data_IF_145895710640
#
_entry.id   IF_145895710640
#
_cell.length_a   1.000
_cell.length_b   1.000
_cell.length_c   1.000
_cell.angle_alpha   90.00
_cell.angle_beta   90.00
_cell.angle_gamma   90.00
#
_symmetry.space_group_name_H-M   'P 1'
#
loop_
_entity.id
_entity.type
_entity.pdbx_description
1 polymer ?
#
# COMPACT_ATOMS: atom_id res chain seq x y z
N UNK A 1 -6.91 -4.78 -16.45
CA UNK A 1 -5.63 -5.33 -17.09
C UNK A 1 -4.90 -3.44 -18.37
N UNK A 2 -5.68 -2.74 -18.29
CA UNK A 2 -5.64 -1.79 -19.06
C UNK A 2 -4.79 -0.03 -18.23
N UNK A 3 -4.22 -0.84 -17.21
CA UNK A 3 -3.41 0.54 -16.89
C UNK A 3 -2.00 0.63 -17.51
N UNK A 4 -0.82 2.14 -17.04
CA UNK A 4 0.10 1.76 -17.72
C UNK A 4 0.96 1.40 -16.62
N UNK A 5 1.76 0.15 -16.93
CA UNK A 5 2.66 -0.52 -15.80
C UNK A 5 3.81 0.04 -15.50
N UNK A 6 4.57 0.81 -16.29
CA UNK A 6 5.37 1.74 -15.25
C UNK A 6 4.92 2.50 -14.17
N UNK A 7 3.92 3.73 -14.57
CA UNK A 7 3.42 4.30 -13.79
C UNK A 7 3.07 3.70 -12.21
N UNK A 8 2.04 2.88 -12.61
CA UNK A 8 1.68 1.30 -11.55
C UNK A 8 2.99 1.25 -10.78
N UNK A 9 4.48 0.61 -11.27
CA UNK A 9 5.22 0.07 -10.35
C UNK A 9 6.01 1.54 -9.35
N UNK A 10 6.18 2.51 -10.34
CA UNK A 10 6.00 3.38 -9.55
C UNK A 10 5.55 3.92 -7.99
N UNK A 11 4.28 4.05 -8.57
CA UNK A 11 3.51 4.05 -7.38
C UNK A 11 2.85 3.15 -6.18
N UNK A 12 2.83 1.86 -6.67
CA UNK A 12 3.53 0.33 -5.74
C UNK A 12 4.89 1.15 -4.87
N UNK A 13 5.98 1.00 -5.81
CA UNK A 13 7.14 1.10 -4.72
C UNK A 13 7.58 2.58 -3.93
N UNK A 14 7.22 3.52 -4.41
CA UNK A 14 6.60 5.08 -3.38
C UNK A 14 5.80 4.95 -2.71
N UNK A 15 4.73 4.15 -3.15
CA UNK A 15 3.55 4.30 -2.15
C UNK A 15 3.50 3.47 -1.29
N UNK A 16 4.55 2.80 -1.29
CA UNK A 16 4.78 1.48 0.08
C UNK A 16 5.50 1.82 0.73
N UNK A 17 6.53 2.05 0.24
CA UNK A 17 8.13 2.63 0.73
C UNK A 17 8.73 3.65 1.32
N UNK A 18 8.22 4.75 0.70
CA UNK A 18 8.40 5.71 0.87
C UNK A 18 8.19 6.17 2.52
N UNK A 19 8.54 6.95 3.33
CA UNK A 19 9.03 7.03 4.70
C UNK A 19 8.67 5.45 5.40
N UNK A 20 9.78 4.50 5.72
CA UNK A 20 9.49 3.03 5.68
C UNK A 20 8.08 2.69 5.48
N UNK A 21 7.09 2.94 4.81
CA UNK A 21 5.95 2.69 4.64
C UNK A 21 4.86 3.12 6.26
N UNK A 22 5.78 4.17 6.56
CA UNK A 22 4.87 5.00 8.00
C UNK A 22 4.27 6.13 7.58
N UNK A 23 3.54 6.09 6.89
CA UNK A 23 2.00 6.80 6.71
C UNK A 23 0.96 6.02 6.73
N UNK A 24 0.10 6.86 7.41
CA UNK A 24 -1.57 6.86 7.29
C UNK A 24 -1.77 5.99 6.18
N UNK A 25 -1.16 6.71 5.04
CA UNK A 25 -1.64 6.77 3.72
C UNK A 25 -0.77 5.97 2.92
N UNK A 26 0.00 5.08 3.21
CA UNK A 26 1.20 4.41 2.74
C UNK A 26 0.37 2.95 2.42
N UNK A 27 0.61 2.67 0.97
CA UNK A 27 -0.16 1.20 0.09
C UNK A 27 0.27 0.31 0.97
N UNK A 28 -0.48 -0.14 1.92
CA UNK A 28 0.08 -1.73 2.54
C UNK A 28 -0.15 -3.03 2.07
N UNK A 29 -1.14 -2.72 0.98
CA UNK A 29 -1.89 -4.26 0.02
C UNK A 29 -2.17 -4.06 -1.46
N UNK A 30 -2.00 -4.46 -2.37
CA UNK A 30 -2.16 -3.95 -3.56
C UNK A 30 -3.15 -5.75 -3.92
N UNK A 31 -4.07 -5.61 -5.23
CA UNK A 31 -5.25 -6.09 -5.58
C UNK A 31 -4.83 -6.05 -7.40
N UNK A 32 -4.27 -7.03 -7.70
CA UNK A 32 -3.54 -7.01 -9.29
C UNK A 32 -3.91 -8.31 -10.25
N UNK A 33 -4.69 -7.71 -11.73
CA UNK A 33 -4.92 -8.36 -12.21
C UNK A 33 -3.62 -9.61 -12.33
N UNK A 34 -4.31 -11.18 -12.96
CA UNK A 34 -2.90 -11.73 -12.77
C UNK A 34 -2.25 -11.67 -14.76
N UNK A 35 -2.55 -10.87 -15.64
CA UNK A 35 -2.76 -10.05 -16.77
C UNK A 35 -1.39 -9.19 -16.21
N UNK A 36 -1.77 -8.09 -15.23
CA UNK A 36 -1.06 -7.03 -15.02
C UNK A 36 -0.09 -7.46 -14.35
N UNK A 37 -0.14 -8.83 -13.35
CA UNK A 37 0.59 -8.84 -12.51
C UNK A 37 2.11 -9.70 -12.88
N UNK A 38 1.75 -10.47 -14.07
CA UNK A 38 2.95 -10.84 -14.80
C UNK A 38 3.70 -10.34 -15.88
N UNK A 39 3.00 -8.71 -16.29
CA UNK A 39 3.61 -8.01 -16.58
C UNK A 39 4.63 -6.69 -16.01
N UNK A 40 4.39 -6.94 -14.40
CA UNK A 40 5.04 -5.70 -13.45
C UNK A 40 5.98 -6.89 -12.95
N UNK A 41 6.13 -7.88 -12.77
CA UNK A 41 6.14 -8.93 -11.30
C UNK A 41 8.02 -8.72 -11.37
N UNK A 42 8.83 -8.92 -12.46
CA UNK A 42 10.10 -8.57 -12.92
C UNK A 42 10.49 -7.18 -12.10
N UNK A 43 9.79 -6.10 -13.16
CA UNK A 43 10.36 -4.95 -12.92
C UNK A 43 9.38 -4.12 -11.23
N UNK A 44 8.83 -5.05 -10.74
CA UNK A 44 8.21 -4.64 -9.21
C UNK A 44 9.42 -4.81 -8.18
N UNK A 45 10.31 -6.48 -8.55
CA UNK A 45 10.48 -6.80 -7.34
C UNK A 45 12.17 -6.29 -7.91
N UNK A 46 12.46 -5.71 -9.02
CA UNK A 46 13.99 -5.32 -9.56
C UNK A 46 13.55 -3.65 -8.70
N UNK A 47 12.93 -3.20 -9.24
CA UNK A 47 13.05 -1.69 -8.33
C UNK A 47 13.14 -1.67 -6.84
N UNK A 48 12.07 -2.56 -6.23
CA UNK A 48 12.06 -2.63 -4.68
C UNK A 48 13.65 -3.05 -4.25
N UNK A 49 13.99 -3.94 -4.73
CA UNK A 49 15.36 -4.67 -4.11
C UNK A 49 16.62 -3.52 -4.52
N UNK A 50 16.14 -2.23 -5.65
CA UNK A 50 17.22 -1.58 -5.92
C UNK A 50 17.15 -0.25 -4.85
N UNK A 51 16.38 -0.16 -4.24
CA UNK A 51 15.96 1.09 -2.63
C UNK A 51 16.98 0.80 -1.88
N UNK A 52 17.91 2.03 -1.74
CA UNK A 52 18.89 1.80 -0.70
C UNK A 52 18.23 2.13 0.85
N UNK A 53 18.99 2.00 1.55
CA UNK A 53 18.66 2.07 3.13
C UNK A 53 19.70 1.62 4.01
N UNK A 54 19.83 3.12 5.30
CA UNK A 54 21.08 3.23 5.80
C UNK A 54 20.56 4.26 6.83
N UNK A 55 21.71 4.63 7.23
CA UNK A 55 21.72 6.09 7.84
C UNK A 55 21.17 7.44 7.58
N UNK A 56 20.43 7.83 7.63
CA UNK A 56 19.19 9.25 7.54
C UNK A 56 19.94 10.81 7.28
N UNK A 57 21.35 10.71 7.42
CA UNK A 57 22.24 11.67 7.18
C UNK A 57 22.66 11.56 5.98
N UNK A 58 22.98 10.47 5.14
CA UNK A 58 23.10 10.14 4.04
C UNK A 58 21.80 10.43 3.15
N UNK A 59 21.73 11.10 2.17
CA UNK A 59 21.29 11.55 1.62
C UNK A 59 20.37 10.56 -0.01
N UNK A 60 21.77 9.73 0.44
CA UNK A 60 21.49 8.67 -0.53
C UNK A 60 20.67 7.79 -0.52
N UNK A 61 20.54 7.36 0.66
CA UNK A 61 19.03 6.54 1.39
C UNK A 61 17.92 6.77 0.96
N UNK A 62 17.18 5.77 0.55
CA UNK A 62 15.78 6.23 0.00
C UNK A 62 15.06 5.56 1.47
N UNK A 63 15.28 5.22 2.40
CA UNK A 63 14.88 4.40 3.57
C UNK A 63 15.57 4.35 4.76
N UNK A 64 15.32 4.67 5.97
CA UNK A 64 15.81 4.69 7.54
C UNK A 64 15.50 3.47 7.88
N UNK A 65 15.58 3.38 9.45
CA UNK A 65 15.26 2.74 10.59
C UNK A 65 13.73 3.26 10.77
N UNK A 66 13.07 1.98 10.71
CA UNK A 66 11.54 2.14 11.59
C UNK A 66 11.59 2.83 12.88
N UNK A 67 10.65 3.54 13.59
CA UNK A 67 10.68 4.33 14.74
C UNK A 67 11.28 4.08 16.10
N UNK A 68 10.78 2.77 16.09
CA UNK A 68 11.13 2.12 17.53
C UNK A 68 11.36 0.31 17.40
N UNK A 69 11.46 -0.20 18.61
CA UNK A 69 11.56 -1.22 19.01
C UNK A 69 10.29 -2.03 18.71
N UNK A 70 9.39 -1.20 18.85
CA UNK A 70 8.27 -2.21 18.91
C UNK A 70 8.02 -2.28 17.21
N UNK A 71 7.76 -1.22 16.79
CA UNK A 71 7.41 -1.43 15.23
C UNK A 71 8.30 -2.27 14.51
N UNK A 72 9.91 -2.35 14.89
CA UNK A 72 10.77 -3.69 14.71
C UNK A 72 10.07 -5.12 14.63
N UNK A 73 9.85 -5.49 15.98
CA UNK A 73 8.74 -6.57 16.60
C UNK A 73 7.83 -6.93 16.03
N UNK A 74 7.01 -5.95 16.09
CA UNK A 74 5.76 -6.22 14.97
C UNK A 74 6.19 -6.59 13.56
N UNK A 75 6.44 -5.94 12.96
CA UNK A 75 7.15 -6.11 11.18
C UNK A 75 8.30 -7.48 11.19
N UNK A 76 9.17 -7.45 12.21
CA UNK A 76 10.06 -8.89 12.34
C UNK A 76 8.77 -10.00 12.41
N UNK A 77 7.91 -9.93 13.35
CA UNK A 77 7.56 -10.98 13.40
C UNK A 77 6.70 -11.34 12.51
N UNK A 78 5.73 -10.24 11.77
CA UNK A 78 4.70 -10.34 10.74
C UNK A 78 5.80 -11.11 9.50
N UNK A 79 7.14 -10.95 9.08
CA UNK A 79 8.34 -11.48 8.15
C UNK A 79 8.16 -12.56 8.54
N UNK A 80 8.41 -13.24 9.63
CA UNK A 80 8.36 -14.39 10.54
C UNK A 80 7.49 -15.46 9.79
N UNK A 81 6.32 -14.88 10.28
CA UNK A 81 5.13 -15.57 10.16
C UNK A 81 4.45 -15.45 8.63
N UNK A 82 4.76 -14.59 8.09
CA UNK A 82 4.75 -14.70 6.63
C UNK A 82 5.99 -16.13 5.55
N UNK A 83 7.07 -16.21 6.17
CA UNK A 83 7.84 -16.73 5.69
C UNK A 83 7.74 -18.31 6.12
N UNK A 84 6.77 -18.54 7.10
CA UNK A 84 6.54 -19.90 7.83
C UNK A 84 4.87 -20.15 7.29
N UNK A 85 4.31 -19.40 6.22
CA UNK A 85 2.90 -19.62 5.81
C UNK A 85 3.12 -20.03 4.53
N UNK A 86 2.32 -21.40 4.01
CA UNK A 86 2.76 -21.37 2.56
C UNK A 86 1.93 -20.79 1.80
N UNK A 87 0.66 -19.89 2.28
CA UNK A 87 -0.13 -19.67 1.24
C UNK A 87 0.63 -17.79 0.87
N UNK A 88 1.93 -17.57 1.58
CA UNK A 88 2.60 -16.23 1.54
C UNK A 88 3.87 -16.79 0.80
N UNK A 89 4.39 -15.77 -0.09
CA UNK A 89 5.32 -15.79 -0.91
C UNK A 89 6.17 -14.34 -0.97
N UNK A 90 7.59 -14.13 -0.23
CA UNK A 90 8.19 -13.34 -0.29
C UNK A 90 9.31 -13.18 -1.45
N UNK A 91 8.64 -12.24 -2.42
CA UNK A 91 9.06 -11.68 -3.60
C UNK A 91 10.57 -11.33 -3.68
N UNK A 92 10.56 -10.00 -2.69
CA UNK A 92 11.90 -9.72 -2.58
C UNK A 92 11.36 -9.08 -1.12
N UNK A 93 12.79 -8.46 -0.38
CA UNK A 93 13.24 -8.67 0.99
C UNK A 93 13.24 -9.61 2.04
N UNK A 94 12.44 -9.38 3.47
CA UNK A 94 12.08 -10.08 4.34
C UNK A 94 13.10 -10.02 5.23
N UNK A 95 14.28 -9.56 5.24
CA UNK A 95 15.20 -9.30 5.88
C UNK A 95 15.08 -8.30 7.05
N UNK A 96 15.65 -8.41 8.37
CA UNK A 96 15.37 -7.32 9.23
C UNK A 96 16.83 -7.35 10.26
N UNK A 97 17.37 -5.90 10.52
CA UNK A 97 18.55 -5.83 11.58
C UNK A 97 18.70 -4.99 12.69
N UNK A 98 18.55 -5.30 13.74
CA UNK A 98 18.49 -4.31 14.67
C UNK A 98 20.26 -3.99 15.62
N UNK A 99 20.71 -4.65 14.75
CA UNK A 99 22.23 -4.30 15.24
C UNK A 99 23.17 -3.00 15.96
N UNK A 100 22.81 -1.97 14.75
CA UNK A 100 22.97 -0.51 14.16
C UNK A 100 21.52 0.43 14.77
N UNK A 101 20.31 -0.13 14.30
CA UNK A 101 19.02 0.53 14.17
C UNK A 101 18.18 -0.35 13.83
N UNK A 102 16.97 -0.18 14.18
CA UNK A 102 15.76 -1.31 13.30
C UNK A 102 15.28 -1.20 12.01
N UNK A 103 15.92 -1.83 11.24
CA UNK A 103 16.35 -1.66 9.87
C UNK A 103 15.41 -2.99 9.67
N UNK A 104 14.33 -2.75 8.63
CA UNK A 104 13.38 -3.95 8.03
C UNK A 104 13.49 -3.25 6.49
N UNK A 105 13.68 -4.85 5.94
CA UNK A 105 13.89 -4.24 3.93
C UNK A 105 12.57 -4.08 3.18
N UNK A 106 12.57 -3.03 2.55
CA UNK A 106 10.89 -2.76 1.86
C UNK A 106 11.04 -4.31 1.03
N UNK A 107 9.46 -4.89 1.79
CA UNK A 107 9.71 -6.01 1.50
C UNK A 107 7.70 -7.01 0.42
N UNK A 108 7.71 -7.32 -0.51
CA UNK A 108 7.05 -7.57 -1.47
C UNK A 108 6.57 -9.48 -0.65
N UNK A 109 5.26 -9.41 -0.04
CA UNK A 109 4.75 -10.60 -0.14
C UNK A 109 3.71 -10.73 -0.77
N UNK A 110 3.64 -11.80 -1.89
CA UNK A 110 2.72 -13.03 -2.44
C UNK A 110 2.13 -13.46 -1.91
N UNK A 111 0.18 -13.18 -1.90
CA UNK A 111 -0.63 -13.25 -0.93
C UNK A 111 -1.52 -14.37 -1.68
N UNK A 112 -1.83 -15.37 -1.02
CA UNK A 112 -2.87 -16.68 -2.23
C UNK A 112 -4.56 -16.59 -1.65
N UNK A 113 -4.20 -16.71 -0.38
CA UNK A 113 -5.59 -16.31 0.70
C UNK A 113 -6.27 -14.73 0.37
N UNK A 114 -7.15 -14.50 -0.16
CA UNK A 114 -7.50 -12.88 -0.39
C UNK A 114 -8.16 -12.41 1.14
N UNK A 115 -8.26 -13.14 2.14
CA UNK A 115 -8.84 -12.90 3.68
C UNK A 115 -7.43 -12.84 4.91
N UNK A 116 -6.08 -13.24 4.10
CA UNK A 116 -5.08 -13.16 4.80
C UNK A 116 -5.21 -12.07 5.76
N UNK A 117 -4.57 -12.23 7.27
CA UNK A 117 -4.34 -11.26 7.86
C UNK A 117 -3.24 -9.90 7.33
N UNK A 118 -2.21 -10.23 6.59
CA UNK A 118 -1.38 -9.69 5.67
C UNK A 118 -2.39 -8.25 4.86
N UNK A 119 -3.34 -8.66 4.72
CA UNK A 119 -4.13 -7.87 3.99
C UNK A 119 -5.35 -7.31 4.80
N UNK A 120 -5.42 -7.61 6.09
CA UNK A 120 -6.52 -6.60 6.87
C UNK A 120 -5.46 -5.71 7.73
N UNK A 121 -4.46 -6.30 8.38
CA UNK A 121 -3.95 -5.31 9.69
C UNK A 121 -3.39 -4.66 8.89
N UNK A 122 -3.13 -3.76 9.85
CA UNK A 122 -2.05 -2.52 9.83
C UNK A 122 -0.92 -2.14 10.32
N UNK A 123 0.05 -2.91 9.39
CA UNK A 123 1.39 -3.14 9.82
C UNK A 123 2.23 -1.85 10.14
N UNK A 124 1.80 -1.03 9.42
CA UNK A 124 2.69 0.58 9.57
C UNK A 124 4.20 0.02 8.97
N UNK A 125 4.15 -0.28 8.25
CA UNK A 125 5.75 -0.97 8.02
C UNK A 125 6.42 -0.96 6.54
N UNK A 126 7.41 -0.91 6.00
CA UNK A 126 7.86 -1.52 4.31
C UNK A 126 7.52 -2.67 4.17
N UNK A 127 6.58 -3.03 4.50
CA UNK A 127 5.73 -4.37 3.69
C UNK A 127 4.62 -4.34 2.82
N UNK A 128 4.28 -4.28 1.85
CA UNK A 128 3.15 -4.49 0.81
C UNK A 128 2.92 -5.91 0.41
N UNK A 129 1.94 -5.98 1.00
CA UNK A 129 0.89 -7.18 0.91
C UNK A 129 0.63 -7.24 -0.89
N UNK A 130 0.49 -7.96 -1.75
CA UNK A 130 0.12 -8.58 -2.92
C UNK A 130 -0.89 -9.64 -3.07
N UNK A 131 -2.09 -9.74 -3.63
CA UNK A 131 -2.87 -10.13 -3.78
C UNK A 131 -3.53 -10.53 -5.69
N UNK A 132 -3.12 -11.77 -6.37
CA UNK A 132 -2.93 -11.21 -7.34
C UNK A 132 -4.64 -12.20 -7.63
N UNK A 133 -5.38 -11.66 -8.48
CA UNK A 133 -7.23 -11.93 -9.18
C UNK A 133 -7.00 -12.26 -10.40
N UNK A 134 -7.84 -13.30 -10.81
CA UNK A 134 -7.92 -13.61 -12.14
C UNK A 134 -8.80 -12.81 -12.57
N UNK A 135 -8.31 -12.42 -14.36
CA UNK A 135 -8.80 -10.78 -14.62
C UNK A 135 -10.63 -10.63 -14.85
N UNK A 136 -11.18 -11.74 -15.22
CA UNK A 136 -12.35 -11.76 -15.15
C UNK A 136 -13.43 -11.56 -13.44
N UNK A 137 -12.50 -11.73 -12.50
CA UNK A 137 -12.75 -11.75 -11.02
C UNK A 137 -13.10 -10.27 -10.59
N UNK A 138 -12.72 -9.64 -11.26
CA UNK A 138 -12.59 -7.69 -10.90
C UNK A 138 -14.23 -7.90 -9.77
N UNK A 139 -15.13 -8.11 -10.16
CA UNK A 139 -16.73 -7.72 -9.59
C UNK A 139 -15.85 -8.41 -7.91
N UNK A 140 -16.11 -9.29 -8.13
CA UNK A 140 -16.07 -10.11 -6.53
C UNK A 140 -14.43 -9.70 -5.69
N UNK A 141 -13.72 -9.15 -6.59
CA UNK A 141 -12.41 -8.38 -5.51
C UNK A 141 -12.43 -7.16 -5.07
N UNK A 142 -13.75 -6.64 -6.31
CA UNK A 142 -13.87 -4.93 -5.80
C UNK A 142 -15.02 -5.31 -4.13
N UNK A 143 -15.49 -6.03 -4.33
CA UNK A 143 -16.60 -6.56 -2.93
C UNK A 143 -15.80 -7.06 -1.96
N UNK A 144 -14.74 -7.89 -1.82
CA UNK A 144 -13.65 -8.35 -0.90
C UNK A 144 -12.76 -7.24 -0.37
N UNK A 145 -12.44 -6.25 -1.14
CA UNK A 145 -11.63 -5.38 -0.94
C UNK A 145 -12.08 -4.44 -0.30
N UNK A 146 -13.73 -4.05 -0.22
CA UNK A 146 -14.21 -2.79 0.25
C UNK A 146 -14.55 -3.92 1.25
N UNK A 147 -14.50 -4.89 1.71
CA UNK A 147 -15.10 -5.50 3.26
C UNK A 147 -13.45 -6.25 3.98
N UNK A 148 -12.17 -6.06 3.22
CA UNK A 148 -10.92 -6.44 3.85
C UNK A 148 -10.54 -5.84 5.15
N UNK A 149 -10.80 -4.43 5.13
CA UNK A 149 -10.81 -3.73 6.57
C UNK A 149 -11.37 -2.94 6.57
N UNK A 150 -11.75 -2.66 8.14
CA UNK A 150 -12.55 -1.37 8.93
C UNK A 150 -11.89 0.24 8.09
N UNK A 151 -10.83 0.41 7.94
CA UNK A 151 -10.55 1.44 7.80
C UNK A 151 -10.30 1.51 6.10
N UNK A 152 -10.55 3.33 5.87
CA UNK A 152 -11.02 3.90 4.94
C UNK A 152 -10.23 5.30 4.46
N UNK A 153 -8.86 5.10 4.28
CA UNK A 153 -8.60 6.43 4.53
C UNK A 153 -7.83 6.84 3.15
N UNK A 154 -7.22 6.08 2.33
CA UNK A 154 -7.05 6.78 0.89
C UNK A 154 -7.16 5.07 0.48
N UNK A 155 -7.05 4.86 -0.88
CA UNK A 155 -6.86 4.48 -2.23
C UNK A 155 -6.50 4.62 -3.40
N UNK A 156 -6.37 3.62 -4.10
CA UNK A 156 -6.08 4.29 -5.65
C UNK A 156 -5.99 3.20 -6.82
N UNK A 157 -6.32 3.76 -8.28
CA UNK A 157 -7.17 2.69 -9.10
C UNK A 157 -6.16 2.74 -10.18
N UNK A 158 -5.65 2.31 -11.09
CA UNK A 158 -5.17 2.46 -11.99
C UNK A 158 -5.75 1.89 -13.38
N UNK A 159 -5.96 2.52 -14.24
CA UNK A 159 -6.39 2.45 -15.39
C UNK A 159 -6.36 3.42 -16.40
N UNK A 160 -5.89 2.80 -17.75
CA UNK A 160 -6.50 3.77 -19.06
C UNK A 160 -7.88 3.92 -19.76
N UNK A 161 -8.56 2.89 -18.98
CA UNK A 161 -9.94 3.19 -19.56
C UNK A 161 -11.01 3.23 -18.36
N UNK A 162 -11.76 4.62 -18.99
CA UNK A 162 -11.99 5.65 -18.54
C UNK A 162 -13.53 5.20 -17.76
N UNK A 163 -13.99 4.12 -18.81
CA UNK A 163 -15.29 3.34 -18.00
C UNK A 163 -14.67 2.44 -17.17
N UNK A 164 -13.89 2.01 -16.71
CA UNK A 164 -13.80 1.29 -15.91
C UNK A 164 -12.77 1.73 -14.59
N UNK A 165 -12.14 2.85 -14.94
CA UNK A 165 -12.02 4.13 -13.97
C UNK A 165 -13.34 4.47 -12.87
N UNK A 166 -14.32 5.26 -14.11
CA UNK A 166 -15.44 5.96 -13.38
C UNK A 166 -16.58 4.68 -12.52
N UNK A 167 -16.25 3.22 -12.90
CA UNK A 167 -17.33 2.24 -12.75
C UNK A 167 -16.77 2.15 -11.36
N UNK A 168 -15.35 1.34 -10.89
CA UNK A 168 -14.22 1.02 -9.75
C UNK A 168 -14.66 2.32 -8.69
N UNK A 169 -14.67 3.62 -9.42
CA UNK A 169 -14.57 4.78 -7.98
C UNK A 169 -15.68 4.94 -7.53
N UNK A 170 -16.79 4.69 -8.69
CA UNK A 170 -18.32 4.91 -8.10
C UNK A 170 -18.64 3.54 -7.29
N UNK A 171 -17.63 2.11 -7.44
CA UNK A 171 -17.85 1.05 -6.59
C UNK A 171 -17.31 1.32 -5.20
N UNK A 172 -16.39 1.95 -5.18
CA UNK A 172 -15.42 1.64 -4.26
C UNK A 172 -15.48 3.41 -3.13
N UNK A 173 -16.09 4.04 -3.44
CA UNK A 173 -16.06 5.76 -3.25
C UNK A 173 -16.56 5.69 -1.43
N UNK A 174 -16.68 4.44 -1.00
CA UNK A 174 -16.68 4.13 0.66
C UNK A 174 -15.83 3.81 1.39
N UNK A 175 -15.11 3.12 0.27
CA UNK A 175 -13.55 2.35 0.65
C UNK A 175 -12.33 3.50 0.68
N UNK A 176 -12.58 4.53 0.53
CA UNK A 176 -11.04 5.31 0.56
C UNK A 176 -12.13 6.89 0.93
N UNK A 177 -11.15 7.82 1.74
CA UNK A 177 -12.08 9.14 2.28
C UNK A 177 -10.78 9.64 0.77
N UNK A 178 -10.03 9.29 0.39
CA UNK A 178 -9.00 10.20 -0.76
C UNK A 178 -8.79 9.13 -1.87
N UNK A 179 -9.32 9.03 -2.41
CA UNK A 179 -9.70 8.14 -3.95
C UNK A 179 -8.86 8.70 -5.00
N UNK A 180 -7.65 8.35 -5.16
CA UNK A 180 -6.83 8.69 -6.12
C UNK A 180 -6.96 7.56 -7.78
N UNK A 181 -6.58 8.31 -8.89
CA UNK A 181 -6.58 8.01 -9.89
C UNK A 181 -5.57 7.94 -10.35
N UNK A 182 -4.88 6.97 -11.13
CA UNK A 182 -3.77 6.41 -11.79
C UNK A 182 -2.52 7.62 -11.26
N UNK A 183 -2.61 7.55 -9.68
CA UNK A 183 -1.63 8.16 -8.59
C UNK A 183 -1.39 7.15 -7.78
N UNK A 184 -0.12 7.23 -7.05
CA UNK A 184 -0.16 6.97 -5.81
C UNK A 184 -0.92 7.30 -4.61
N UNK A 185 -1.30 6.63 -3.50
CA UNK A 185 -2.48 6.99 -2.32
C UNK A 185 -2.00 7.66 -1.53
N UNK A 186 -0.89 8.28 -1.20
CA UNK A 186 -0.08 9.21 -0.64
C UNK A 186 0.30 10.18 -0.99
N UNK A 187 0.43 11.34 -0.22
CA UNK A 187 1.37 12.47 -0.67
C UNK A 187 0.55 13.90 -0.44
N UNK A 188 -0.82 13.44 -0.05
CA UNK A 188 -1.99 14.44 0.18
C UNK A 188 -1.09 16.16 0.85
N UNK A 189 -1.08 17.16 0.13
CA UNK A 189 -0.93 18.21 0.59
C UNK A 189 -1.95 19.50 1.33
N UNK A 190 -1.53 19.75 2.34
CA UNK A 190 -2.78 20.79 2.82
C UNK A 190 -3.09 22.40 1.93
N UNK A 191 -3.70 22.34 1.50
CA UNK A 191 -4.43 23.53 0.96
C UNK A 191 -4.40 22.69 -0.49
N UNK A 192 -4.21 22.12 -1.09
CA UNK A 192 -4.35 21.60 -2.48
C UNK A 192 -4.98 20.18 -2.52
N UNK A 193 -5.40 18.64 -1.50
CA UNK A 193 -6.30 18.08 -1.52
C UNK A 193 -6.17 17.83 -0.21
N UNK A 194 -7.52 18.35 0.13
CA UNK A 194 -8.39 17.89 1.17
C UNK A 194 -8.57 16.49 1.74
N UNK A 195 -7.74 16.40 3.09
CA UNK A 195 -7.72 15.18 3.55
C UNK A 195 -8.39 14.54 4.38
N UNK A 196 -8.93 12.89 4.73
CA UNK A 196 -9.60 12.68 5.40
C UNK A 196 -10.08 11.27 5.23
N UNK A 197 -10.19 10.44 6.28
CA UNK A 197 -11.01 9.24 6.17
C UNK A 197 -12.17 9.23 6.40
N UNK A 198 -13.11 7.83 5.98
CA UNK A 198 -13.73 7.15 5.83
C UNK A 198 -14.01 5.90 6.94
N UNK A 199 -15.17 5.41 7.64
CA UNK A 199 -14.98 4.23 8.06
C UNK A 199 -14.63 4.41 9.72
N UNK A 200 -13.39 3.30 9.92
CA UNK A 200 -12.86 3.59 11.16
C UNK A 200 -11.63 4.44 11.27
N UNK A 201 -11.44 4.97 9.67
CA UNK A 201 -10.62 6.36 9.43
C UNK A 201 -10.75 7.52 9.66
N UNK A 202 -11.99 8.20 10.35
CA UNK A 202 -12.79 8.92 10.79
C UNK A 202 -13.96 9.59 9.69
N UNK A 203 -14.34 10.80 10.17
CA UNK A 203 -15.24 11.15 9.54
C UNK A 203 -15.31 11.92 8.39
N UNK A 204 -14.54 11.94 7.53
CA UNK A 204 -14.29 12.23 6.02
C UNK A 204 -14.20 14.05 6.01
N UNK A 205 -14.05 14.66 7.59
CA UNK A 205 -14.42 16.02 7.25
C UNK A 205 -13.37 16.85 6.37
N UNK A 206 -12.69 16.17 5.75
CA UNK A 206 -11.64 16.67 4.87
C UNK A 206 -10.64 17.83 5.63
N UNK A 207 -9.62 17.59 6.38
CA UNK A 207 -8.49 18.47 7.46
C UNK A 207 -8.04 18.91 6.07
N UNK A 208 -7.22 20.50 5.91
CA UNK A 208 -6.61 21.10 5.19
C UNK A 208 -7.57 21.76 4.14
N UNK A 209 -9.19 21.91 4.77
CA UNK A 209 -10.22 22.57 3.92
C UNK A 209 -10.55 23.26 4.62
N UNK A 210 -11.34 24.20 4.34
CA UNK A 210 -11.96 25.38 4.66
C UNK A 210 -13.56 24.50 5.41
N UNK A 211 -13.70 23.46 4.73
CA UNK A 211 -15.03 22.84 5.18
C UNK A 211 -14.92 21.90 6.34
N UNK A 212 -13.99 21.56 6.82
CA UNK A 212 -13.44 21.30 7.92
C UNK A 212 -13.95 22.26 9.12
N UNK A 213 -13.99 23.03 9.02
CA UNK A 213 -13.98 24.68 9.78
C UNK A 213 -15.84 24.72 10.00
N UNK A 214 -16.80 24.20 9.13
CA UNK A 214 -17.95 23.61 8.73
C UNK A 214 -18.37 22.87 10.13
N UNK A 215 -17.55 22.17 10.46
CA UNK A 215 -18.12 20.85 11.34
C UNK A 215 -17.71 21.97 13.18
N UNK A 216 -17.12 22.75 13.21
CA UNK A 216 -17.41 23.00 14.53
C UNK A 216 -17.90 24.39 14.84
#
# INVERSE_FOLDING_TARGET
PSCDDESLVVALVRGAFEYQGQKCSAASRAYLPRSVFRRIEERLVAETKALTMGDVTDFTNFLGAVIDDRAFARHAGALAAAKADPRCKILVGGATDDREGYFVQPTIVLVDDPRHTLLSDELFGPILSVYVYEDEAIDETLTLLDETSPYALTGAIFSRDRAALSRIATRLRQAAGNLYLNDKPTGAVVGQQPFGGARGSGTNDKAGSKLNLLRW
#
